data_IF_648926507371
#
_entry.id   IF_648926507371
#
_cell.length_a   1.000
_cell.length_b   1.000
_cell.length_c   1.000
_cell.angle_alpha   90.00
_cell.angle_beta   90.00
_cell.angle_gamma   90.00
#
_symmetry.space_group_name_H-M   'P 1'
#
loop_
_entity.id
_entity.type
_entity.pdbx_description
1 polymer ?
#
# COMPACT_ATOMS: atom_id res chain seq x y z
N UNK A 1 -7.11 7.39 26.32
CA UNK A 1 -6.86 7.46 24.78
C UNK A 1 -8.16 6.51 25.14
N UNK A 2 -9.74 7.89 24.89
CA UNK A 2 -10.85 7.19 24.33
C UNK A 2 -10.65 6.05 23.07
N UNK A 3 -11.61 4.97 23.26
CA UNK A 3 -11.65 4.12 21.80
C UNK A 3 -11.95 5.11 20.98
N UNK A 4 -11.70 4.48 19.50
CA UNK A 4 -11.89 4.85 18.45
C UNK A 4 -13.54 5.41 18.30
N UNK A 5 -14.11 5.73 17.51
CA UNK A 5 -15.86 5.76 17.44
C UNK A 5 -16.40 4.89 16.46
N UNK A 6 -17.16 4.22 16.69
CA UNK A 6 -17.30 3.06 15.88
C UNK A 6 -18.32 3.56 15.23
N UNK A 7 -17.87 3.73 13.53
CA UNK A 7 -18.42 4.55 12.47
C UNK A 7 -17.64 4.73 11.21
N UNK A 8 -16.88 4.64 11.40
CA UNK A 8 -15.76 5.13 10.12
C UNK A 8 -15.03 4.21 9.59
N UNK A 9 -14.73 3.04 9.03
CA UNK A 9 -13.86 2.01 9.06
C UNK A 9 -14.30 1.78 7.28
N UNK A 10 -13.36 2.05 6.45
CA UNK A 10 -13.87 1.58 4.98
C UNK A 10 -13.99 -0.34 4.77
N UNK A 11 -14.76 -0.69 3.98
CA UNK A 11 -15.20 -2.20 4.24
C UNK A 11 -14.82 -2.19 1.79
N UNK A 12 -13.80 -2.98 2.03
CA UNK A 12 -13.45 -3.44 0.93
C UNK A 12 -14.03 -5.16 0.97
N UNK A 13 -14.93 -5.00 -0.30
CA UNK A 13 -15.67 -5.99 -0.62
C UNK A 13 -15.06 -6.83 -1.89
N UNK A 14 -15.20 -7.93 -1.86
CA UNK A 14 -15.15 -8.51 -3.27
C UNK A 14 -14.93 -7.59 -4.49
N UNK A 15 -13.60 -7.95 -5.49
CA UNK A 15 -13.41 -7.52 -6.47
C UNK A 15 -13.50 -5.66 -6.74
N UNK A 16 -13.56 -5.00 -5.59
CA UNK A 16 -13.89 -3.60 -5.81
C UNK A 16 -12.52 -3.00 -5.13
N UNK A 17 -11.07 -3.32 -5.31
CA UNK A 17 -10.07 -3.11 -4.68
C UNK A 17 -10.43 -1.44 -4.79
N UNK A 18 -9.25 -0.49 -4.31
CA UNK A 18 -9.41 0.63 -3.76
C UNK A 18 -8.05 0.94 -3.28
N UNK A 19 -7.63 2.60 -3.65
CA UNK A 19 -6.36 3.37 -3.15
C UNK A 19 -7.17 3.78 -2.38
N UNK A 20 -6.42 3.51 -1.12
CA UNK A 20 -6.90 3.95 0.32
C UNK A 20 -6.60 5.38 0.32
N UNK A 21 -5.15 5.60 -0.07
CA UNK A 21 -4.20 6.81 0.09
C UNK A 21 -3.11 6.62 -0.77
N UNK A 22 -2.43 8.24 -1.35
CA UNK A 22 -1.60 8.39 -2.21
C UNK A 22 -1.03 9.02 -1.42
N UNK A 23 0.76 9.30 -1.24
CA UNK A 23 1.51 10.19 -1.22
C UNK A 23 1.84 11.00 -1.70
N UNK A 24 2.23 12.61 -1.15
CA UNK A 24 2.77 13.67 -2.09
C UNK A 24 4.09 12.85 -3.02
N UNK A 25 3.91 13.43 -4.18
CA UNK A 25 5.22 13.25 -5.05
C UNK A 25 6.60 13.48 -4.36
N UNK A 26 7.03 12.56 -4.39
CA UNK A 26 8.88 12.39 -3.52
C UNK A 26 9.29 13.72 -3.76
N UNK A 27 10.01 14.06 -2.84
CA UNK A 27 10.79 15.46 -3.11
C UNK A 27 9.82 16.85 -3.68
N UNK A 28 8.74 16.91 -3.53
CA UNK A 28 7.91 18.04 -3.66
C UNK A 28 7.01 18.08 -2.26
N UNK A 29 6.87 19.84 -2.35
CA UNK A 29 5.67 20.55 -1.71
C UNK A 29 4.60 20.11 -2.32
N UNK A 30 3.62 19.71 -1.34
CA UNK A 30 1.99 19.67 -1.75
C UNK A 30 1.63 21.03 -2.47
N UNK A 31 1.87 21.73 -1.24
CA UNK A 31 0.79 23.47 -1.94
C UNK A 31 1.45 23.92 -3.01
N UNK A 32 2.66 23.50 -3.33
CA UNK A 32 3.80 24.13 -4.64
C UNK A 32 2.59 23.16 -5.76
N UNK A 33 2.43 22.03 -5.32
CA UNK A 33 2.00 21.04 -6.58
C UNK A 33 0.69 21.75 -7.25
N UNK A 34 -0.40 22.49 -5.74
CA UNK A 34 -1.79 23.01 -6.11
C UNK A 34 -1.63 24.24 -6.47
N UNK A 35 -0.99 24.72 -6.71
CA UNK A 35 -0.29 26.36 -6.57
C UNK A 35 0.26 26.39 -8.13
N UNK A 36 0.98 25.36 -8.71
CA UNK A 36 2.13 25.93 -10.01
C UNK A 36 2.09 24.00 -10.13
N UNK A 37 0.79 23.52 -10.90
CA UNK A 37 0.92 22.08 -11.43
C UNK A 37 1.40 22.06 -12.64
N UNK A 38 2.00 23.06 -12.97
CA UNK A 38 2.00 23.32 -15.05
C UNK A 38 3.75 23.20 -14.78
N UNK A 39 4.01 23.95 -13.78
CA UNK A 39 6.09 24.04 -13.52
C UNK A 39 6.62 23.91 -11.69
N UNK A 40 6.52 22.75 -11.47
CA UNK A 40 6.37 22.03 -10.32
C UNK A 40 7.98 22.57 -9.89
N UNK A 41 8.46 22.34 -8.68
CA UNK A 41 10.00 22.21 -8.37
C UNK A 41 10.28 21.36 -7.60
N UNK A 42 11.11 20.66 -7.88
CA UNK A 42 11.60 19.32 -6.27
C UNK A 42 11.85 20.42 -5.07
N UNK A 43 11.56 20.03 -3.91
CA UNK A 43 12.30 20.49 -2.80
C UNK A 43 14.16 21.02 -2.79
N UNK A 44 14.64 22.10 -2.43
CA UNK A 44 15.97 22.00 -2.57
C UNK A 44 16.58 21.15 -2.19
N UNK A 45 18.06 21.08 -1.67
CA UNK A 45 18.29 19.97 -1.06
C UNK A 45 18.09 18.41 -0.84
N UNK A 46 17.53 17.96 -2.11
CA UNK A 46 17.05 16.66 -1.95
C UNK A 46 17.74 16.31 -2.82
N UNK A 47 18.82 14.63 -2.55
CA UNK A 47 19.73 14.18 -3.33
C UNK A 47 18.51 13.54 -4.98
N UNK A 48 19.29 13.69 -5.56
CA UNK A 48 18.47 13.36 -6.93
C UNK A 48 18.74 11.72 -7.02
N UNK A 49 19.83 11.35 -6.71
CA UNK A 49 20.34 9.58 -6.91
C UNK A 49 19.58 9.27 -5.37
N UNK A 50 18.72 7.79 -5.85
CA UNK A 50 18.23 7.53 -4.62
C UNK A 50 17.60 8.45 -3.85
N UNK A 51 16.32 8.72 -3.90
CA UNK A 51 15.79 9.99 -3.12
C UNK A 51 15.21 9.41 -2.02
N UNK A 52 14.58 8.22 -2.40
CA UNK A 52 13.91 7.55 -1.16
C UNK A 52 14.76 6.83 -0.40
N UNK A 53 14.48 6.34 1.22
CA UNK A 53 15.57 6.18 2.28
C UNK A 53 14.86 4.92 2.91
N UNK A 54 13.38 5.20 3.02
CA UNK A 54 12.43 4.66 4.13
C UNK A 54 10.80 4.91 3.89
N UNK A 55 9.87 3.89 3.89
CA UNK A 55 8.60 3.84 3.90
C UNK A 55 7.83 3.18 4.82
N UNK A 56 7.41 3.24 5.81
CA UNK A 56 6.50 2.99 6.96
C UNK A 56 5.17 3.15 6.76
N UNK A 57 4.30 2.24 6.55
CA UNK A 57 3.12 1.95 6.51
C UNK A 57 2.65 1.57 7.78
N UNK A 58 1.59 2.05 8.66
CA UNK A 58 0.94 1.66 9.42
C UNK A 58 -0.87 1.42 9.33
N UNK A 59 -1.27 -0.08 9.29
CA UNK A 59 -2.43 -0.61 8.94
C UNK A 59 -3.10 -0.85 10.37
N UNK A 60 -4.57 -0.27 10.61
CA UNK A 60 -5.56 -1.03 10.97
C UNK A 60 -6.20 -1.69 10.57
N UNK A 61 -6.17 -2.80 10.88
CA UNK A 61 -7.33 -3.60 9.84
C UNK A 61 -7.39 -4.95 10.19
N UNK A 62 -9.03 -5.40 10.27
CA UNK A 62 -9.13 -6.90 10.13
C UNK A 62 -9.80 -7.91 8.99
N UNK A 63 -10.47 -9.02 8.77
CA UNK A 63 -10.66 -9.52 7.60
C UNK A 63 -11.73 -10.81 8.45
N UNK A 64 -12.55 -10.61 7.76
CA UNK A 64 -13.84 -11.85 7.83
C UNK A 64 -14.23 -12.71 7.08
N UNK A 65 -13.48 -13.48 6.66
CA UNK A 65 -13.73 -14.60 5.42
C UNK A 65 -14.11 -15.76 5.81
N UNK A 66 -14.89 -16.67 4.84
CA UNK A 66 -15.04 -17.72 5.35
C UNK A 66 -14.15 -19.00 5.38
N UNK A 67 -14.20 -20.15 5.88
CA UNK A 67 -13.47 -20.36 6.07
C UNK A 67 -12.75 -21.55 6.91
N UNK A 68 -11.74 -22.50 6.85
CA UNK A 68 -11.63 -23.26 8.09
C UNK A 68 -10.48 -22.33 8.67
N UNK A 69 -10.37 -22.54 10.07
CA UNK A 69 -9.44 -22.23 10.44
C UNK A 69 -7.96 -22.69 10.67
N UNK A 70 -6.88 -21.92 10.25
CA UNK A 70 -5.84 -22.71 10.15
C UNK A 70 -4.82 -22.39 11.27
N UNK A 71 -3.41 -23.22 11.60
CA UNK A 71 -2.52 -22.52 12.36
C UNK A 71 -2.02 -21.41 12.13
N UNK A 72 -1.65 -21.21 10.95
CA UNK A 72 -1.28 -19.87 10.23
C UNK A 72 -2.32 -19.08 9.89
N UNK A 73 -2.64 -17.70 10.75
CA UNK A 73 -3.66 -17.07 10.24
C UNK A 73 -3.41 -16.52 8.78
N UNK A 74 -2.15 -16.35 8.19
CA UNK A 74 -2.04 -15.28 7.46
C UNK A 74 -2.07 -16.24 6.00
N UNK A 75 -2.30 -17.78 5.92
CA UNK A 75 -2.64 -18.66 5.15
C UNK A 75 -3.93 -18.93 4.81
N UNK A 76 -4.36 -18.76 3.31
CA UNK A 76 -5.73 -18.81 2.80
C UNK A 76 -6.38 -17.78 2.87
N UNK A 77 -5.87 -16.28 3.52
CA UNK A 77 -6.18 -15.43 3.40
C UNK A 77 -6.04 -14.40 2.06
N UNK A 78 -7.64 -14.03 1.59
CA UNK A 78 -8.10 -13.34 0.26
C UNK A 78 -8.28 -11.48 0.69
N UNK A 79 -7.47 -11.25 1.71
CA UNK A 79 -7.46 -9.48 2.33
C UNK A 79 -5.99 -8.96 2.07
N UNK A 80 -5.56 -8.02 1.89
CA UNK A 80 -4.33 -7.65 1.84
C UNK A 80 -4.23 -6.22 0.79
N UNK A 81 -3.02 -6.05 1.17
CA UNK A 81 -2.67 -4.43 1.04
C UNK A 81 -1.42 -4.31 -0.37
N UNK A 82 -1.60 -3.78 -1.19
CA UNK A 82 -0.49 -3.63 -2.59
C UNK A 82 0.11 -2.37 -2.22
N UNK A 83 1.30 -1.86 -2.95
CA UNK A 83 2.24 -0.86 -2.97
C UNK A 83 1.66 -0.82 -4.31
N UNK A 84 1.60 0.68 -5.12
CA UNK A 84 1.71 0.53 -6.45
C UNK A 84 2.43 2.17 -6.27
N UNK A 85 3.81 2.03 -7.17
CA UNK A 85 4.62 3.27 -7.60
C UNK A 85 3.78 4.38 -8.34
N UNK A 86 3.19 5.04 -8.35
CA UNK A 86 2.86 6.17 -9.04
C UNK A 86 3.96 7.03 -9.57
N UNK A 87 4.68 6.21 -10.85
CA UNK A 87 5.87 7.56 -11.45
C UNK A 87 5.24 8.61 -12.19
N UNK A 88 6.44 9.28 -11.58
CA UNK A 88 6.21 10.45 -12.49
C UNK A 88 4.63 11.38 -12.04
N UNK A 89 4.73 10.91 -10.58
CA UNK A 89 2.98 11.54 -10.39
C UNK A 89 2.71 13.08 -10.46
N UNK A 90 4.00 13.95 -9.70
CA UNK A 90 4.08 15.37 -10.53
C UNK A 90 3.75 16.08 -11.55
N UNK A 91 4.41 15.14 -13.12
CA UNK A 91 3.67 15.43 -14.07
C UNK A 91 2.70 14.87 -14.31
N UNK A 92 2.05 13.57 -13.47
CA UNK A 92 0.71 13.81 -14.24
C UNK A 92 -0.11 14.58 -12.90
N UNK A 93 -0.09 15.73 -12.75
CA UNK A 93 -0.90 16.95 -12.15
C UNK A 93 -1.31 16.51 -10.96
N UNK A 94 -1.02 15.41 -10.23
CA UNK A 94 -1.82 14.93 -9.00
C UNK A 94 -2.31 15.55 -8.04
N UNK A 95 -2.20 17.04 -8.00
CA UNK A 95 -3.16 18.12 -7.42
C UNK A 95 -3.38 19.07 -8.65
N UNK A 96 -4.81 19.64 -8.77
CA UNK A 96 -5.23 20.76 -9.42
C UNK A 96 -6.05 21.56 -7.98
N UNK A 97 -5.86 22.56 -8.12
CA UNK A 97 -7.03 23.52 -7.80
C UNK A 97 -7.42 22.95 -6.26
N UNK A 98 -6.37 22.35 -5.57
CA UNK A 98 -6.19 21.94 -4.49
C UNK A 98 -6.28 20.58 -3.98
N UNK A 99 -7.50 19.90 -5.14
CA UNK A 99 -8.23 18.69 -5.23
C UNK A 99 -7.03 17.38 -5.52
N UNK A 100 -7.04 16.27 -5.12
CA UNK A 100 -6.71 15.22 -5.35
C UNK A 100 -6.85 14.38 -6.40
N UNK A 101 -5.85 14.69 -7.95
CA UNK A 101 -6.87 13.53 -8.86
C UNK A 101 -6.66 12.50 -8.97
N UNK A 102 -7.32 11.48 -10.26
CA UNK A 102 -7.66 10.12 -10.09
C UNK A 102 -6.53 9.81 -11.29
N UNK A 103 -5.72 8.86 -10.34
CA UNK A 103 -4.54 8.67 -11.62
C UNK A 103 -4.12 7.46 -11.77
N UNK A 104 -5.06 6.43 -10.87
CA UNK A 104 -5.12 4.79 -11.31
C UNK A 104 -5.88 4.41 -11.41
N UNK A 105 -6.17 3.91 -12.50
CA UNK A 105 -7.53 2.94 -12.99
C UNK A 105 -8.11 2.02 -11.86
N UNK A 106 -9.80 2.91 -11.79
CA UNK A 106 -10.51 1.76 -10.91
C UNK A 106 -10.27 2.19 -9.40
N UNK A 107 -9.18 3.62 -9.05
CA UNK A 107 -9.01 3.92 -8.12
C UNK A 107 -10.15 3.38 -6.53
N UNK A 108 -10.93 4.23 -7.23
CA UNK A 108 -12.33 4.29 -6.50
C UNK A 108 -12.66 3.50 -5.88
N UNK A 109 -12.52 2.37 -6.42
CA UNK A 109 -13.04 0.83 -6.15
C UNK A 109 -14.61 0.99 -6.46
N UNK A 110 -15.68 1.72 -7.51
CA UNK A 110 -16.75 2.39 -7.90
C UNK A 110 -17.26 0.68 -8.82
N UNK A 111 -16.78 0.31 -9.51
CA UNK A 111 -17.04 -0.99 -9.88
C UNK A 111 -16.34 -2.22 -9.35
N UNK A 112 -16.62 -3.10 -9.85
CA UNK A 112 -16.47 -4.74 -9.37
C UNK A 112 -15.83 -5.12 -10.70
N UNK A 113 -14.62 -5.41 -10.35
CA UNK A 113 -13.89 -6.18 -11.73
C UNK A 113 -13.43 -7.79 -10.94
N UNK A 114 -14.29 -8.51 -12.05
CA UNK A 114 -13.84 -9.58 -11.67
C UNK A 114 -12.89 -10.37 -12.15
N UNK A 115 -11.79 -10.68 -11.56
CA UNK A 115 -10.33 -10.83 -12.09
C UNK A 115 -10.29 -12.44 -12.42
N UNK A 116 -10.13 -12.83 -13.82
CA UNK A 116 -9.98 -14.51 -14.03
C UNK A 116 -8.78 -15.16 -13.27
N UNK A 117 -8.64 -16.49 -14.19
CA UNK A 117 -7.29 -17.34 -13.29
C UNK A 117 -5.71 -16.34 -13.59
N UNK A 118 -5.79 -15.92 -14.94
CA UNK A 118 -4.93 -15.18 -15.75
C UNK A 118 -4.47 -13.73 -15.68
N UNK A 119 -5.39 -13.45 -14.79
CA UNK A 119 -5.46 -12.00 -13.92
C UNK A 119 -4.17 -11.57 -12.98
N UNK A 120 -3.02 -11.15 -13.35
CA UNK A 120 -2.02 -10.35 -12.41
C UNK A 120 -2.63 -9.98 -10.81
N UNK A 121 -3.83 -9.64 -11.21
CA UNK A 121 -4.41 -8.92 -9.43
C UNK A 121 -5.26 -9.64 -9.39
N UNK A 122 -5.47 -11.20 -9.71
CA UNK A 122 -6.30 -12.37 -8.82
C UNK A 122 -5.63 -12.16 -7.54
N UNK A 123 -4.73 -12.65 -6.69
CA UNK A 123 -2.87 -12.68 -6.20
C UNK A 123 -2.48 -11.44 -5.74
N UNK A 124 -2.18 -11.42 -4.85
CA UNK A 124 -0.83 -10.59 -3.70
C UNK A 124 0.25 -10.28 -4.86
N UNK A 125 0.23 -9.03 -5.25
CA UNK A 125 1.92 -8.95 -6.42
C UNK A 125 2.76 -8.81 -5.65
N UNK A 126 3.91 -8.87 -5.95
CA UNK A 126 5.73 -8.51 -5.53
C UNK A 126 5.56 -7.49 -4.70
N UNK A 127 4.81 -6.39 -4.80
CA UNK A 127 4.36 -5.24 -3.83
C UNK A 127 3.42 -5.29 -2.87
N UNK A 128 3.18 -6.78 -2.22
CA UNK A 128 2.22 -7.17 -1.17
C UNK A 128 2.49 -6.16 0.00
N UNK A 129 2.36 -5.53 0.51
CA UNK A 129 2.68 -4.66 2.13
C UNK A 129 2.39 -5.69 3.17
N UNK A 130 1.34 -6.40 2.74
CA UNK A 130 0.70 -7.15 4.37
C UNK A 130 -0.99 -7.75 3.66
N UNK A 131 -0.80 -9.53 3.95
CA UNK A 131 -2.52 -9.70 4.17
C UNK A 131 -2.93 -9.87 5.30
N UNK A 132 -4.29 -9.88 5.26
CA UNK A 132 -5.07 -9.93 6.47
C UNK A 132 -4.79 -11.23 7.55
N UNK A 133 -5.02 -11.67 8.23
CA UNK A 133 -5.34 -13.14 8.96
C UNK A 133 -6.95 -13.13 8.60
N UNK A 134 -7.05 -14.49 8.25
CA UNK A 134 -8.14 -15.25 7.87
C UNK A 134 -8.94 -15.41 9.05
N UNK A 135 -10.13 -14.73 9.25
CA UNK A 135 -10.89 -15.15 9.97
C UNK A 135 -10.90 -14.34 11.61
N UNK A 136 -9.82 -13.35 11.22
CA UNK A 136 -9.42 -12.67 12.43
C UNK A 136 -10.71 -10.88 12.48
N UNK A 137 -11.57 -11.39 13.22
CA UNK A 137 -12.42 -10.45 13.72
C UNK A 137 -11.79 -8.99 14.55
N UNK A 138 -10.68 -9.69 15.20
CA UNK A 138 -10.15 -8.63 16.12
C UNK A 138 -9.33 -7.42 15.09
N UNK A 139 -9.45 -6.22 15.28
CA UNK A 139 -7.95 -5.23 14.72
C UNK A 139 -7.37 -5.77 15.07
N UNK A 140 -6.02 -5.54 13.92
CA UNK A 140 -4.81 -5.80 14.06
C UNK A 140 -3.91 -4.52 13.71
N UNK A 141 -3.01 -3.89 14.44
CA UNK A 141 -2.51 -2.69 14.27
C UNK A 141 -0.91 -3.32 13.48
N UNK A 142 -0.73 -3.05 12.54
CA UNK A 142 0.82 -3.70 12.11
C UNK A 142 1.75 -2.51 11.40
N UNK A 143 2.91 -2.26 11.81
CA UNK A 143 3.49 -0.89 11.11
C UNK A 143 4.78 -1.90 9.92
N UNK A 144 4.76 -1.77 8.90
CA UNK A 144 5.72 -2.63 7.78
C UNK A 144 6.47 -1.59 7.23
N UNK A 145 7.55 -1.53 7.27
CA UNK A 145 8.91 -0.83 7.01
C UNK A 145 9.55 -1.48 6.04
N UNK A 146 9.56 -0.70 4.88
CA UNK A 146 10.43 -0.96 3.85
C UNK A 146 12.22 -0.05 3.96
N UNK A 147 12.87 -0.64 3.87
CA UNK A 147 14.34 -0.07 4.05
C UNK A 147 15.19 0.26 2.74
N UNK A 148 16.18 1.03 2.53
CA UNK A 148 16.91 0.99 1.34
C UNK A 148 18.25 0.39 1.72
N UNK A 149 18.09 -0.45 2.89
CA UNK A 149 19.22 -1.11 3.18
C UNK A 149 18.94 -2.58 3.47
N UNK A 150 17.34 -2.63 3.05
CA UNK A 150 16.84 -3.96 3.43
C UNK A 150 17.64 -5.10 1.89
N UNK A 151 18.14 -5.96 2.21
CA UNK A 151 19.19 -7.40 1.35
C UNK A 151 18.32 -8.16 1.81
N UNK A 152 17.11 -8.72 2.23
CA UNK A 152 16.93 -10.40 2.27
C UNK A 152 16.30 -10.14 1.19
N UNK A 153 16.57 -11.62 0.32
CA UNK A 153 16.49 -12.41 -0.93
C UNK A 153 14.90 -12.98 -0.30
N UNK A 154 14.37 -12.59 -1.64
CA UNK A 154 13.10 -12.96 -1.38
C UNK A 154 12.72 -14.70 -1.54
N UNK A 155 13.23 -15.24 -2.06
CA UNK A 155 13.24 -17.21 -1.62
C UNK A 155 14.29 -17.55 -1.06
N UNK A 156 14.38 -16.82 -0.55
CA UNK A 156 15.39 -17.20 0.92
C UNK A 156 14.47 -17.79 2.25
N UNK A 157 14.77 -18.54 3.32
CA UNK A 157 14.17 -19.43 4.71
C UNK A 157 13.69 -18.07 5.48
N UNK A 158 14.79 -17.09 5.53
CA UNK A 158 14.03 -15.69 6.09
C UNK A 158 12.93 -14.98 5.70
N UNK A 159 13.05 -14.73 4.78
CA UNK A 159 12.29 -13.79 3.63
C UNK A 159 10.93 -14.95 3.67
N UNK A 160 10.49 -16.43 3.54
CA UNK A 160 9.59 -16.86 3.43
C UNK A 160 8.96 -16.89 5.09
N UNK A 161 9.85 -17.30 6.29
CA UNK A 161 9.23 -16.83 7.43
C UNK A 161 8.60 -15.63 7.77
N UNK A 162 9.15 -14.72 7.52
CA UNK A 162 8.41 -13.17 7.51
C UNK A 162 6.91 -13.16 7.18
N UNK A 163 7.07 -13.91 5.95
CA UNK A 163 5.63 -14.15 4.96
C UNK A 163 4.53 -14.99 5.87
N UNK A 164 5.00 -16.30 6.22
CA UNK A 164 4.32 -16.50 7.23
C UNK A 164 4.07 -16.49 8.67
N UNK A 165 4.89 -15.98 9.32
CA UNK A 165 4.78 -15.18 10.56
C UNK A 165 4.17 -13.96 10.98
N UNK A 166 4.27 -13.54 10.05
CA UNK A 166 3.47 -11.56 9.35
C UNK A 166 2.81 -11.18 8.78
N UNK A 167 3.02 -12.16 7.44
CA UNK A 167 1.96 -12.13 6.88
C UNK A 167 2.12 -11.08 5.47
N UNK A 168 3.61 -10.16 5.48
CA UNK A 168 4.70 -9.06 4.52
C UNK A 168 4.80 -10.17 3.61
N UNK A 169 4.78 -9.29 2.50
CA UNK A 169 4.96 -10.02 1.07
C UNK A 169 6.84 -9.88 0.96
N UNK A 170 7.24 -11.40 0.91
CA UNK A 170 8.25 -11.27 0.92
C UNK A 170 9.59 -11.15 0.06
N UNK A 171 8.97 -10.41 -1.16
CA UNK A 171 9.40 -9.45 -2.18
C UNK A 171 9.61 -8.31 -1.98
N UNK A 172 9.22 -7.84 -0.46
CA UNK A 172 9.42 -6.19 -0.34
C UNK A 172 10.57 -6.06 0.63
N UNK A 173 11.60 -7.45 1.37
CA UNK A 173 12.34 -7.60 1.69
C UNK A 173 13.72 -7.22 1.74
N UNK A 174 13.87 -6.85 0.33
CA UNK A 174 15.30 -6.92 -0.79
C UNK A 174 15.61 -5.07 -0.62
N UNK A 175 14.29 -4.15 -0.33
CA UNK A 175 14.75 -2.88 -0.37
C UNK A 175 14.66 -2.05 -1.66
N UNK A 176 14.65 -3.32 -2.89
CA UNK A 176 14.86 -2.60 -4.60
C UNK A 176 13.56 -1.84 -4.56
N UNK A 177 12.63 -1.71 -4.35
CA UNK A 177 10.86 -0.46 -4.21
C UNK A 177 11.90 0.32 -3.71
N UNK A 178 12.68 0.62 -2.47
CA UNK A 178 13.12 2.16 -2.09
C UNK A 178 13.87 2.46 -2.89
N UNK A 179 15.33 2.08 -3.13
CA UNK A 179 16.17 2.18 -4.19
C UNK A 179 16.05 2.23 -5.70
N UNK A 180 14.87 2.09 -5.99
CA UNK A 180 14.32 2.59 -7.22
C UNK A 180 13.33 3.38 -7.50
N UNK A 181 12.85 4.13 -6.47
CA UNK A 181 11.92 5.87 -6.12
C UNK A 181 12.68 6.79 -6.96
N UNK A 182 12.00 7.17 -7.97
CA UNK A 182 12.77 8.66 -7.89
C UNK A 182 11.94 9.66 -7.66
N UNK A 183 12.28 10.96 -8.11
CA UNK A 183 11.80 12.45 -7.84
C UNK A 183 10.64 12.57 -8.15
N UNK A 184 9.96 12.44 -7.53
CA UNK A 184 8.33 12.65 -8.21
C UNK A 184 7.28 11.56 -7.98
N UNK A 185 7.94 10.76 -7.54
CA UNK A 185 7.02 9.41 -7.55
C UNK A 185 6.18 9.53 -6.41
N UNK A 186 5.08 8.81 -6.33
CA UNK A 186 4.24 9.10 -5.48
C UNK A 186 3.78 7.20 -4.84
N UNK A 187 3.84 6.55 -3.77
CA UNK A 187 3.19 5.75 -3.16
C UNK A 187 1.50 5.95 -3.19
N UNK A 188 1.20 4.49 -3.81
CA UNK A 188 -0.41 4.22 -3.73
C UNK A 188 -0.27 3.18 -2.98
N UNK A 189 -1.01 3.13 -1.78
CA UNK A 189 -1.41 1.98 -0.88
C UNK A 189 -2.96 1.56 -1.70
N UNK A 190 -2.90 0.44 -1.83
CA UNK A 190 -4.28 -0.33 -2.15
C UNK A 190 -4.92 -1.46 -0.79
N UNK A 191 -5.85 -1.14 -1.04
CA UNK A 191 -7.11 -2.55 -0.07
C UNK A 191 -7.64 -3.47 -0.98
N UNK A 192 -7.57 -4.05 -0.50
CA UNK A 192 -7.70 -5.76 -1.59
C UNK A 192 -8.65 -6.66 -0.90
N UNK A 193 -9.91 -7.24 -1.67
CA UNK A 193 -10.09 -8.49 -1.20
C UNK A 193 -10.84 -9.17 -2.31
N UNK A 194 -10.34 -10.32 -2.36
CA UNK A 194 -11.00 -11.33 -3.33
C UNK A 194 -11.75 -12.43 -2.72
N UNK A 195 -12.46 -12.99 -3.91
CA UNK A 195 -13.38 -14.46 -3.35
C UNK A 195 -14.68 -13.83 -2.94
N UNK A 196 -15.76 -15.04 -2.57
CA UNK A 196 -16.80 -14.56 -1.88
C UNK A 196 -17.38 -14.67 -0.69
N UNK A 197 -17.09 -13.55 0.23
CA UNK A 197 -17.54 -14.19 1.32
C UNK A 197 -16.26 -13.22 1.82
N UNK A 198 -15.17 -12.75 1.62
CA UNK A 198 -14.30 -11.90 2.12
C UNK A 198 -14.50 -10.51 1.97
N UNK A 199 -14.05 -10.12 3.17
CA UNK A 199 -13.76 -8.50 2.88
C UNK A 199 -12.80 -7.52 3.97
N UNK A 200 -12.10 -6.46 3.50
CA UNK A 200 -11.10 -6.09 4.33
C UNK A 200 -11.77 -4.81 4.98
N UNK A 201 -11.42 -4.91 6.38
CA UNK A 201 -11.85 -3.89 7.13
C UNK A 201 -10.97 -2.76 7.40
N UNK A 202 -10.76 -1.81 6.82
CA UNK A 202 -9.62 -1.17 7.43
C UNK A 202 -10.44 0.19 8.08
N UNK A 203 -9.65 0.24 9.00
CA UNK A 203 -10.14 1.84 10.25
C UNK A 203 -9.12 2.90 10.02
N UNK A 204 -7.22 2.26 9.46
CA UNK A 204 -6.67 3.57 9.37
C UNK A 204 -5.97 2.66 8.46
N UNK A 205 -5.20 3.66 7.90
CA UNK A 205 -3.88 3.59 6.59
C UNK A 205 -3.08 5.25 6.96
N UNK A 206 -1.57 4.61 6.96
CA UNK A 206 -0.85 5.86 6.52
C UNK A 206 0.33 5.41 6.50
N UNK A 207 1.16 6.38 5.57
CA UNK A 207 2.58 5.86 4.71
C UNK A 207 3.09 7.23 4.93
N UNK A 208 4.33 6.89 5.52
CA UNK A 208 5.60 8.20 5.85
C UNK A 208 6.73 7.58 5.01
N UNK A 209 6.84 8.70 4.41
CA UNK A 209 7.89 8.24 3.29
C UNK A 209 9.12 8.99 4.17
N UNK A 210 10.63 8.79 4.58
CA UNK A 210 11.73 9.33 4.23
C UNK A 210 12.69 9.33 3.18
N UNK A 211 13.35 10.27 3.02
CA UNK A 211 14.17 10.65 1.94
C UNK A 211 15.25 11.10 2.06
N UNK A 212 16.20 11.20 1.39
CA UNK A 212 18.11 12.00 1.52
C UNK A 212 17.80 13.47 1.77
N UNK A 213 18.77 13.94 2.34
CA UNK A 213 19.09 15.26 2.45
C UNK A 213 20.48 15.61 1.75
#
# INVERSE_FOLDING_TARGET
MAPPEKGTHRIIRKDRDQVLLKTVPLCYDRKQLERSPDSPKPLPHRSTNHPCRKIVFHLSSHDQGPGRINENMYEHSWTWFDAEIIRGAHEKKMYVDGEEQVLLEHEKGETTIPRGPDDPLLLPSEHKVQVNGARVSEMQDVEIIWDSEDNVQPDSPAALDVEQTKGRGRATLDGRVVREMQVGDSVALWARARFPGWSNHVYRASVTVYWAV
#
